data_IF_575370352603
#
_entry.id   IF_575370352603
#
_cell.length_a   1.000
_cell.length_b   1.000
_cell.length_c   1.000
_cell.angle_alpha   90.00
_cell.angle_beta   90.00
_cell.angle_gamma   90.00
#
_symmetry.space_group_name_H-M   'P 1'
#
loop_
_entity.id
_entity.type
_entity.pdbx_description
1 polymer ?
#
# COMPACT_ATOMS: atom_id res chain seq x y z
N UNK A 1 -49.47 -8.98 -31.55
CA UNK A 1 -47.98 -8.24 -31.89
C UNK A 1 -47.78 -6.96 -30.87
N UNK A 2 -47.73 -7.46 -29.68
CA UNK A 2 -47.47 -6.32 -28.24
C UNK A 2 -46.77 -6.78 -27.04
N UNK A 3 -45.63 -7.69 -27.44
CA UNK A 3 -45.12 -7.90 -26.17
C UNK A 3 -42.87 -7.74 -26.35
N UNK A 4 -42.87 -7.63 -27.47
CA UNK A 4 -41.12 -7.23 -27.56
C UNK A 4 -41.00 -6.05 -27.29
N UNK A 5 -41.50 -4.99 -27.14
CA UNK A 5 -41.13 -3.42 -26.59
C UNK A 5 -40.82 -3.66 -25.51
N UNK A 6 -41.89 -4.14 -24.73
CA UNK A 6 -41.15 -4.03 -23.15
C UNK A 6 -40.42 -4.84 -22.39
N UNK A 7 -39.80 -5.81 -23.15
CA UNK A 7 -38.76 -6.22 -22.56
C UNK A 7 -37.32 -5.56 -22.92
N UNK A 8 -37.25 -4.62 -23.86
CA UNK A 8 -36.32 -4.64 -24.71
C UNK A 8 -35.74 -3.03 -23.77
N UNK A 9 -37.27 -2.38 -23.30
CA UNK A 9 -36.92 -1.09 -22.36
C UNK A 9 -36.37 -1.56 -21.01
N UNK A 10 -36.65 -2.99 -20.26
CA UNK A 10 -36.67 -2.95 -19.40
C UNK A 10 -34.88 -3.68 -19.26
N UNK A 11 -34.55 -4.21 -20.69
CA UNK A 11 -33.01 -4.76 -20.27
C UNK A 11 -32.17 -3.18 -20.14
N UNK A 12 -32.51 -2.65 -20.79
CA UNK A 12 -31.66 -1.21 -21.36
C UNK A 12 -31.45 -0.30 -20.21
N UNK A 13 -32.95 -0.16 -19.31
CA UNK A 13 -33.20 0.60 -18.28
C UNK A 13 -32.20 -0.08 -16.85
N UNK A 14 -31.78 -2.02 -16.90
CA UNK A 14 -31.43 -2.07 -15.94
C UNK A 14 -29.68 -2.31 -16.81
N UNK A 15 -29.25 -2.19 -17.88
CA UNK A 15 -28.07 -1.63 -18.31
C UNK A 15 -27.81 -0.61 -18.27
N UNK A 16 -29.01 0.61 -18.08
CA UNK A 16 -28.34 1.95 -17.25
C UNK A 16 -27.69 2.16 -15.69
N UNK A 17 -28.66 1.24 -15.19
CA UNK A 17 -28.77 1.01 -13.70
C UNK A 17 -27.09 0.24 -13.22
N UNK A 18 -27.01 -0.16 -14.55
CA UNK A 18 -25.27 -0.97 -13.83
C UNK A 18 -24.55 0.29 -14.59
N UNK A 19 -24.41 1.35 -14.92
CA UNK A 19 -23.59 2.00 -15.16
C UNK A 19 -23.04 2.57 -13.88
N UNK A 20 -21.88 1.65 -13.56
CA UNK A 20 -20.98 1.64 -11.88
C UNK A 20 -20.87 3.37 -11.65
N UNK A 21 -21.25 3.79 -10.89
CA UNK A 21 -20.85 5.32 -10.04
C UNK A 21 -19.18 4.93 -10.33
N UNK A 22 -18.45 5.24 -11.08
CA UNK A 22 -16.76 5.39 -10.98
C UNK A 22 -16.65 5.57 -9.94
N UNK A 23 -16.73 5.19 -8.60
CA UNK A 23 -15.98 5.81 -7.42
C UNK A 23 -14.63 6.07 -7.58
N UNK A 24 -14.38 7.21 -7.55
CA UNK A 24 -13.02 7.90 -7.30
C UNK A 24 -12.59 7.07 -5.84
N UNK A 25 -11.05 6.30 -6.61
CA UNK A 25 -10.60 5.52 -5.52
C UNK A 25 -10.00 6.77 -4.50
N UNK A 26 -9.78 6.61 -3.41
CA UNK A 26 -8.96 7.64 -3.00
C UNK A 26 -7.82 6.35 -1.87
N UNK A 27 -6.76 7.15 -2.95
CA UNK A 27 -5.25 5.85 -2.66
C UNK A 27 -4.25 7.03 -1.42
N UNK A 28 -3.83 6.63 -0.54
CA UNK A 28 -3.22 7.18 0.48
C UNK A 28 -1.87 6.51 0.33
N UNK A 29 -0.63 7.19 -0.38
CA UNK A 29 0.92 6.96 -0.54
C UNK A 29 1.55 7.40 0.85
N UNK A 30 1.97 6.41 1.41
CA UNK A 30 2.84 6.76 2.55
C UNK A 30 4.34 6.82 2.00
N UNK A 31 4.95 7.60 2.63
CA UNK A 31 6.45 7.74 2.01
C UNK A 31 6.29 8.41 0.70
N UNK A 32 5.64 9.42 0.32
CA UNK A 32 5.64 10.18 -0.99
C UNK A 32 6.59 10.85 -1.47
N UNK A 33 7.45 11.09 -0.38
CA UNK A 33 8.88 11.90 -0.55
C UNK A 33 10.26 11.16 -1.32
N UNK A 34 10.00 9.81 -1.07
CA UNK A 34 10.70 8.34 -1.44
C UNK A 34 10.72 8.35 -2.85
N UNK A 35 11.94 7.45 -3.49
CA UNK A 35 11.93 7.50 -4.79
C UNK A 35 10.79 6.78 -5.22
N UNK A 36 9.91 6.03 -4.84
CA UNK A 36 9.15 4.80 -5.65
C UNK A 36 7.30 6.04 -4.77
N UNK A 37 7.43 6.55 -4.19
CA UNK A 37 6.29 7.09 -3.34
C UNK A 37 5.87 8.51 -4.25
N UNK A 38 6.97 9.09 -5.20
CA UNK A 38 7.12 10.16 -5.75
C UNK A 38 6.82 9.65 -7.29
N UNK A 39 7.61 8.85 -7.55
CA UNK A 39 7.45 8.45 -8.62
C UNK A 39 5.61 7.55 -8.91
N UNK A 40 5.05 6.99 -8.09
CA UNK A 40 3.62 6.85 -7.70
C UNK A 40 2.86 7.74 -7.58
N UNK A 41 3.19 9.19 -7.13
CA UNK A 41 2.57 10.34 -7.40
C UNK A 41 2.37 10.85 -8.60
N UNK A 42 3.34 11.06 -9.12
CA UNK A 42 3.42 11.60 -10.74
C UNK A 42 2.77 10.55 -11.63
N UNK A 43 2.91 9.32 -11.07
CA UNK A 43 1.72 8.68 -12.58
C UNK A 43 0.53 8.13 -12.11
N UNK A 44 0.01 8.99 -11.03
CA UNK A 44 -1.32 8.49 -10.84
C UNK A 44 -1.95 9.93 -10.82
N UNK A 45 -0.99 11.23 -10.61
CA UNK A 45 -1.18 12.69 -10.91
C UNK A 45 -1.87 12.58 -12.22
N UNK A 46 -2.79 13.81 -12.16
CA UNK A 46 -4.04 13.65 -13.45
C UNK A 46 -4.83 12.77 -13.81
N UNK A 47 -4.74 11.81 -13.24
CA UNK A 47 -6.11 10.79 -13.80
C UNK A 47 -7.16 10.87 -12.86
N UNK A 48 -8.66 11.09 -13.10
CA UNK A 48 -9.38 11.13 -12.85
C UNK A 48 -9.90 10.19 -12.02
N UNK A 49 -9.58 8.86 -12.33
CA UNK A 49 -9.96 7.67 -11.55
C UNK A 49 -9.72 7.64 -9.92
N UNK A 50 -8.56 8.63 -9.71
CA UNK A 50 -7.88 8.73 -8.33
C UNK A 50 -7.73 10.17 -7.62
N UNK A 51 -8.25 9.68 -6.19
CA UNK A 51 -7.73 11.12 -5.43
C UNK A 51 -6.48 10.27 -4.17
N UNK A 52 -5.73 11.60 -4.81
CA UNK A 52 -4.66 11.14 -4.22
C UNK A 52 -4.17 11.56 -2.89
N UNK A 53 -3.73 11.11 -1.48
CA UNK A 53 -3.28 11.68 -0.33
C UNK A 53 -2.08 11.22 -0.21
N UNK A 54 -1.46 11.89 0.44
CA UNK A 54 0.78 11.74 0.99
C UNK A 54 0.22 12.05 1.80
N UNK A 55 1.79 11.38 2.41
CA UNK A 55 2.62 11.98 3.35
C UNK A 55 3.93 11.10 3.91
N UNK A 56 4.48 11.59 4.37
CA UNK A 56 5.91 11.71 4.80
C UNK A 56 6.30 11.67 5.73
N UNK A 57 7.09 12.27 6.32
CA UNK A 57 7.73 12.30 7.52
C UNK A 57 6.73 12.92 8.95
N UNK A 58 5.82 13.96 8.19
CA UNK A 58 5.27 14.31 8.60
C UNK A 58 3.96 13.70 9.39
N UNK A 59 4.04 12.92 8.63
CA UNK A 59 2.98 11.34 9.36
C UNK A 59 3.83 10.27 9.62
N UNK A 60 4.40 9.83 10.61
CA UNK A 60 5.62 8.89 11.46
C UNK A 60 4.79 7.63 11.34
N UNK A 61 4.77 6.76 10.46
CA UNK A 61 3.99 5.29 10.10
C UNK A 61 4.63 4.43 11.32
N UNK A 62 5.51 4.51 12.14
CA UNK A 62 5.90 3.66 13.32
C UNK A 62 5.11 4.75 14.86
N UNK A 63 4.87 5.90 14.65
CA UNK A 63 3.47 5.81 15.85
C UNK A 63 2.03 5.77 15.10
N UNK A 64 1.37 5.07 15.94
CA UNK A 64 -0.08 4.57 15.50
C UNK A 64 -1.07 5.33 15.39
N UNK A 65 -0.35 6.11 16.36
CA UNK A 65 -1.60 7.14 16.83
C UNK A 65 -1.90 7.96 14.97
N UNK A 66 -0.58 8.31 15.22
CA UNK A 66 -0.33 9.66 13.86
C UNK A 66 -1.01 8.69 12.82
N UNK A 67 -0.10 7.33 12.29
CA UNK A 67 -1.31 6.47 11.35
C UNK A 67 -2.66 6.31 11.12
N UNK A 68 -2.94 6.60 12.40
CA UNK A 68 -4.29 6.15 12.64
C UNK A 68 -5.51 7.13 12.46
N UNK A 69 -4.80 8.03 12.89
CA UNK A 69 -5.68 9.56 12.75
C UNK A 69 -5.64 9.99 11.35
N UNK A 70 -4.52 9.67 10.79
CA UNK A 70 -4.09 9.94 9.27
C UNK A 70 -5.17 8.99 8.46
N UNK A 71 -5.38 7.81 8.37
CA UNK A 71 -6.17 7.10 8.43
C UNK A 71 -7.54 7.80 7.73
N UNK A 72 -8.09 7.66 9.55
CA UNK A 72 -9.37 8.08 10.08
C UNK A 72 -9.80 9.82 9.33
N UNK A 73 -9.17 10.70 9.16
CA UNK A 73 -9.14 12.03 8.69
C UNK A 73 -9.74 11.40 6.91
N UNK A 74 -8.93 10.73 6.45
CA UNK A 74 -8.25 10.85 5.13
C UNK A 74 -9.62 9.64 4.30
N UNK A 75 -9.74 8.77 5.06
CA UNK A 75 -10.43 7.47 5.09
C UNK A 75 -10.16 7.26 3.10
N UNK A 76 -8.85 6.80 2.95
CA UNK A 76 -8.29 5.99 1.69
C UNK A 76 -9.23 4.72 1.97
N UNK A 77 -9.62 4.46 0.41
CA UNK A 77 -9.59 2.93 0.05
C UNK A 77 -8.76 1.79 -0.33
N UNK A 78 -7.49 2.46 -0.30
CA UNK A 78 -6.07 1.82 -0.99
C UNK A 78 -4.76 2.52 0.21
N UNK A 79 -4.54 2.37 0.60
CA UNK A 79 -2.99 2.25 1.48
C UNK A 79 -1.50 2.15 0.90
N UNK A 80 -0.91 2.72 -0.25
CA UNK A 80 0.46 2.18 -0.31
C UNK A 80 1.54 2.32 0.30
N UNK A 81 1.79 1.66 1.21
CA UNK A 81 3.21 1.64 1.65
C UNK A 81 4.52 1.88 1.52
N UNK A 82 4.86 3.40 0.89
CA UNK A 82 6.51 3.06 0.13
C UNK A 82 7.14 3.87 1.01
N UNK A 83 6.59 4.23 2.40
CA UNK A 83 7.59 4.69 3.54
C UNK A 83 8.24 3.42 4.36
N UNK A 84 9.70 3.89 4.51
CA UNK A 84 10.68 2.77 5.32
C UNK A 84 12.20 3.45 5.53
N UNK A 85 12.98 2.54 6.40
CA UNK A 85 14.08 3.34 6.19
C UNK A 85 15.03 2.21 5.04
N UNK A 86 15.46 2.84 4.33
CA UNK A 86 16.28 1.50 2.72
C UNK A 86 17.59 1.84 2.50
N UNK A 87 18.14 2.65 3.37
CA UNK A 87 19.82 2.93 3.29
C UNK A 87 20.54 1.22 4.78
N UNK A 88 20.71 0.22 3.82
CA UNK A 88 21.36 -0.65 4.27
C UNK A 88 22.73 -0.39 5.56
N UNK A 89 23.00 0.49 4.94
CA UNK A 89 24.42 0.67 6.32
C UNK A 89 23.44 1.71 7.52
N UNK A 90 22.62 2.35 7.46
CA UNK A 90 21.74 3.18 8.38
C UNK A 90 21.19 1.62 9.55
N UNK A 91 20.59 0.72 8.43
CA UNK A 91 19.64 -0.30 9.04
C UNK A 91 21.18 -1.03 10.13
N UNK A 92 21.95 -1.33 9.73
CA UNK A 92 22.93 -2.22 10.17
C UNK A 92 24.00 -1.04 11.60
N UNK A 93 23.65 -0.09 11.41
CA UNK A 93 23.75 0.93 12.76
C UNK A 93 22.90 1.05 13.34
N UNK A 94 22.04 1.07 13.25
CA UNK A 94 20.55 1.28 14.17
C UNK A 94 19.13 0.46 13.55
N UNK A 95 19.45 -1.00 13.96
CA UNK A 95 18.72 -2.24 13.75
C UNK A 95 17.16 -1.62 14.58
N UNK A 96 17.29 -0.91 15.60
CA UNK A 96 15.96 -0.89 16.41
C UNK A 96 15.68 0.69 15.65
N UNK A 97 15.86 1.30 14.97
CA UNK A 97 14.62 2.14 14.31
C UNK A 97 14.24 1.74 12.95
N UNK A 98 15.29 0.62 12.47
CA UNK A 98 15.28 -0.16 11.01
C UNK A 98 13.97 -1.13 11.19
N UNK A 99 13.73 -1.62 12.37
CA UNK A 99 12.45 -2.78 12.73
C UNK A 99 11.42 -1.94 12.97
N UNK A 100 11.59 -0.64 14.22
CA UNK A 100 10.62 0.15 14.47
C UNK A 100 9.73 0.77 13.51
N UNK A 101 10.47 1.58 11.94
CA UNK A 101 9.91 2.49 10.52
C UNK A 101 9.52 0.70 9.95
N UNK A 102 10.06 -0.19 9.43
CA UNK A 102 10.38 -1.23 8.63
C UNK A 102 9.01 -2.01 9.09
N UNK A 103 8.85 -2.44 10.16
CA UNK A 103 7.72 -3.44 10.77
C UNK A 103 7.37 -2.79 11.43
N UNK A 104 7.24 -1.85 12.68
CA UNK A 104 5.81 -1.74 13.32
C UNK A 104 5.13 -0.90 12.43
N UNK A 105 6.04 0.27 11.61
CA UNK A 105 5.47 1.01 10.35
C UNK A 105 4.21 0.45 9.90
N UNK A 106 4.90 -0.97 9.28
CA UNK A 106 3.68 -1.80 8.47
C UNK A 106 2.41 -2.34 9.00
N UNK A 107 2.89 -3.11 10.08
CA UNK A 107 2.25 -2.90 11.52
C UNK A 107 0.91 -2.15 11.54
N UNK A 108 1.39 -0.94 12.22
CA UNK A 108 0.47 0.13 12.64
C UNK A 108 -0.30 0.23 10.80
N UNK A 109 -0.13 0.46 10.20
CA UNK A 109 -0.50 0.96 8.70
C UNK A 109 -1.78 -0.77 7.81
N UNK A 110 -1.21 -1.55 8.58
CA UNK A 110 -2.61 -2.72 8.29
C UNK A 110 -2.99 -2.33 9.46
N UNK A 111 -3.24 -1.97 10.84
CA UNK A 111 -3.98 -1.77 11.64
C UNK A 111 -5.21 -1.03 11.00
N UNK A 112 -4.83 0.01 10.76
CA UNK A 112 -5.15 1.56 10.46
C UNK A 112 -6.11 1.10 9.07
N UNK A 113 -5.21 0.32 7.92
CA UNK A 113 -6.13 0.26 7.18
C UNK A 113 -7.42 -0.90 6.90
N UNK A 114 -7.06 -2.06 7.90
CA UNK A 114 -8.50 -2.46 8.70
C UNK A 114 -9.68 -2.54 9.40
N UNK A 115 -9.26 -0.95 9.71
CA UNK A 115 -9.99 -0.34 10.87
C UNK A 115 -11.19 0.14 10.30
N UNK A 116 -10.32 0.89 8.90
CA UNK A 116 -11.38 1.62 7.99
C UNK A 116 -11.54 1.27 6.57
N UNK A 117 -11.91 -0.34 6.50
CA UNK A 117 -11.95 -1.20 5.11
C UNK A 117 -11.31 -1.11 4.03
N UNK A 118 -9.66 -0.43 4.25
CA UNK A 118 -8.96 -0.04 3.25
C UNK A 118 -7.87 -1.35 2.64
N UNK A 119 -7.79 -1.53 1.47
CA UNK A 119 -6.53 -2.22 1.12
C UNK A 119 -5.42 -1.58 1.44
N UNK A 120 -4.07 -2.38 2.31
CA UNK A 120 -2.77 -2.21 2.13
C UNK A 120 -2.20 -2.72 1.06
N UNK A 121 -1.60 -2.02 0.38
CA UNK A 121 -0.27 -2.60 -0.59
C UNK A 121 1.48 -2.00 0.00
N UNK A 122 1.56 -3.21 0.77
CA UNK A 122 3.06 -3.19 1.42
C UNK A 122 4.02 -3.66 0.49
N UNK A 123 5.10 -2.33 0.23
CA UNK A 123 5.58 -2.63 -1.02
C UNK A 123 7.19 -3.28 -0.18
N UNK A 124 7.88 -4.58 -0.19
CA UNK A 124 8.98 -5.77 0.16
C UNK A 124 10.06 -5.01 -0.84
N UNK A 125 11.28 -5.91 -0.65
CA UNK A 125 12.44 -6.05 -1.09
C UNK A 125 13.29 -7.72 -1.43
N UNK A 126 13.89 -7.82 -2.60
CA UNK A 126 14.91 -9.15 -2.74
C UNK A 126 15.55 -9.29 -1.74
N UNK A 127 16.04 -8.40 -0.65
CA UNK A 127 16.98 -8.91 -0.22
C UNK A 127 16.24 -9.89 1.61
N UNK A 128 14.92 -10.20 0.92
CA UNK A 128 14.16 -10.79 2.11
C UNK A 128 14.80 -12.37 1.87
N UNK A 129 15.02 -12.46 0.47
CA UNK A 129 15.62 -14.08 -0.10
C UNK A 129 17.63 -14.14 0.26
N UNK A 130 18.43 -13.10 1.00
CA UNK A 130 19.44 -13.03 1.19
C UNK A 130 20.76 -12.61 0.14
N UNK A 131 20.34 -13.14 -0.93
CA UNK A 131 20.29 -12.88 -2.37
C UNK A 131 22.00 -13.29 -2.91
N UNK A 132 22.38 -15.13 -2.31
CA UNK A 132 23.50 -15.71 -2.11
C UNK A 132 23.27 -16.36 -3.55
N UNK A 133 22.49 -16.38 -4.57
CA UNK A 133 21.64 -17.22 -4.93
C UNK A 133 21.88 -16.57 -6.72
N UNK A 134 22.21 -16.95 -7.45
CA UNK A 134 22.51 -16.33 -9.13
C UNK A 134 20.61 -17.27 -9.62
N UNK A 135 19.80 -17.75 -9.00
CA UNK A 135 18.85 -18.30 -9.55
C UNK A 135 17.58 -17.50 -9.44
N UNK A 136 16.74 -17.62 -10.45
CA UNK A 136 15.32 -16.55 -10.21
C UNK A 136 14.65 -17.20 -9.38
N UNK A 137 13.95 -16.08 -8.39
CA UNK A 137 13.42 -16.30 -7.15
C UNK A 137 11.59 -16.84 -7.52
N UNK A 138 10.90 -17.39 -6.55
CA UNK A 138 9.45 -17.55 -7.24
C UNK A 138 8.77 -16.97 -5.89
N UNK A 139 7.44 -17.00 -5.31
CA UNK A 139 6.71 -16.87 -4.57
C UNK A 139 6.74 -18.10 -3.27
N UNK A 140 6.91 -18.95 -3.42
CA UNK A 140 7.19 -19.97 -2.30
C UNK A 140 8.36 -20.31 -2.09
N UNK A 141 9.56 -19.71 -2.74
CA UNK A 141 11.20 -19.70 -1.62
C UNK A 141 10.94 -19.00 -0.47
N UNK A 142 11.79 -19.86 0.35
CA UNK A 142 11.96 -19.63 1.69
C UNK A 142 12.83 -18.48 1.82
N UNK A 143 12.74 -17.57 2.49
CA UNK A 143 13.14 -16.05 2.98
C UNK A 143 13.69 -16.02 3.97
N UNK A 144 14.92 -15.72 4.15
CA UNK A 144 16.57 -15.58 4.68
C UNK A 144 17.09 -14.46 4.78
N UNK A 145 16.38 -13.39 5.09
CA UNK A 145 17.37 -12.17 4.96
C UNK A 145 18.50 -12.09 5.65
N UNK A 146 19.99 -11.58 5.41
CA UNK A 146 21.16 -11.66 6.07
C UNK A 146 21.11 -10.54 6.56
N UNK A 147 21.03 -9.15 5.96
CA UNK A 147 21.25 -7.91 6.11
C UNK A 147 20.05 -7.12 7.52
N UNK A 148 19.86 -6.39 8.15
CA UNK A 148 19.32 -5.75 8.94
C UNK A 148 18.14 -5.01 8.02
N UNK A 149 18.29 -4.29 6.87
CA UNK A 149 17.47 -3.94 6.32
C UNK A 149 16.32 -5.05 5.80
N UNK A 150 16.77 -6.28 5.10
CA UNK A 150 15.94 -7.40 4.29
C UNK A 150 15.53 -7.72 5.86
N UNK A 151 15.66 -8.02 7.07
CA UNK A 151 15.24 -8.73 7.99
C UNK A 151 14.20 -7.87 8.54
N UNK A 152 14.47 -6.81 8.59
CA UNK A 152 13.31 -6.00 9.25
C UNK A 152 11.79 -5.17 8.49
N UNK A 153 12.87 -5.89 6.86
CA UNK A 153 11.56 -5.59 5.94
C UNK A 153 10.93 -6.87 6.01
N UNK A 154 11.18 -8.56 5.97
CA UNK A 154 10.61 -9.74 6.57
C UNK A 154 9.96 -9.42 7.71
N UNK A 155 10.46 -9.51 8.47
CA UNK A 155 9.67 -8.91 10.27
C UNK A 155 8.23 -8.15 9.16
N UNK A 156 8.02 -7.03 8.61
CA UNK A 156 7.27 -6.06 8.60
C UNK A 156 6.10 -7.38 7.75
N UNK A 157 6.89 -7.63 6.57
CA UNK A 157 5.75 -8.81 5.82
C UNK A 157 4.99 -9.82 6.77
N UNK A 158 5.38 -10.34 7.66
CA UNK A 158 4.86 -10.96 8.56
C UNK A 158 3.99 -10.24 9.26
N UNK A 159 3.71 -9.34 9.89
CA UNK A 159 2.91 -8.20 10.49
C UNK A 159 1.55 -7.61 9.99
N UNK A 160 1.76 -7.79 8.72
CA UNK A 160 0.73 -7.05 7.82
C UNK A 160 -0.16 -8.34 7.11
#
# INVERSE_FOLDING_TARGET
MRTYGVRKAAILQNYESERCTMSITRVWIAGAGGRLGSALYHRFSGNTDYKLVTSDRDVPIEDAREAGRFADLNHPDVIINCAGLTDVRACEEKPEEAYKINAIGARNLAVAARRIDAKLIQISTDDVFGGDDDAALCEFDDAHPTTMYGKSKYAGEKLV
#
